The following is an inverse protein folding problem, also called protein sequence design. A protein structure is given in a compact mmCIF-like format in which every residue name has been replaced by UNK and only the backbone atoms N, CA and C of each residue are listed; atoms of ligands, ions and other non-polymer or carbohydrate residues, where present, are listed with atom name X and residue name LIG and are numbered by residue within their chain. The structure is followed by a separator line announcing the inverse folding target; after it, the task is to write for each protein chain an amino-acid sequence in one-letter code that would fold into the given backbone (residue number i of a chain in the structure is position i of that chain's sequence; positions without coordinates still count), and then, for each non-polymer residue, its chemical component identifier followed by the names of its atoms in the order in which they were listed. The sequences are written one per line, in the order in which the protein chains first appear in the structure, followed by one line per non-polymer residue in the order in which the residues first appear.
data_IF_240413781837
#
_entry.id   IF_240413781837
#
_cell.length_a   1.000
_cell.length_b   1.000
_cell.length_c   1.000
_cell.angle_alpha   90.00
_cell.angle_beta   90.00
_cell.angle_gamma   90.00
#
_symmetry.space_group_name_H-M   'P 1'
#
loop_
_entity.id
_entity.type
_entity.pdbx_description
1 polymer ?
#
# COMPACT_ATOMS: atom_id res chain seq x y z
N UNK A 1 16.28 -16.00 -47.33
CA UNK A 1 14.77 -16.06 -46.00
C UNK A 1 15.90 -15.07 -45.42
N UNK A 2 15.31 -13.77 -45.05
CA UNK A 2 15.46 -12.68 -43.89
C UNK A 2 15.44 -13.45 -42.30
N UNK A 3 16.04 -14.20 -41.66
CA UNK A 3 15.60 -14.30 -40.48
C UNK A 3 15.31 -13.30 -39.82
N UNK A 4 13.87 -13.16 -39.38
CA UNK A 4 13.73 -12.01 -38.05
C UNK A 4 14.49 -11.68 -37.09
N UNK A 5 15.08 -10.91 -37.17
CA UNK A 5 15.57 -10.50 -35.68
C UNK A 5 15.11 -10.42 -34.02
N UNK A 6 14.99 -11.35 -33.63
CA UNK A 6 14.57 -11.62 -32.40
C UNK A 6 14.94 -10.31 -31.27
N UNK A 7 14.26 -8.90 -31.50
CA UNK A 7 14.87 -8.20 -30.70
C UNK A 7 14.31 -7.99 -29.50
N UNK A 8 15.27 -8.12 -28.54
CA UNK A 8 14.82 -8.16 -26.93
C UNK A 8 14.67 -6.64 -27.16
N UNK A 9 13.10 -6.61 -26.22
CA UNK A 9 12.22 -5.12 -26.05
C UNK A 9 12.43 -5.14 -24.30
N UNK A 10 12.45 -4.31 -23.69
CA UNK A 10 12.53 -4.35 -22.03
C UNK A 10 11.04 -3.63 -21.81
N UNK A 11 10.42 -4.26 -21.89
CA UNK A 11 9.02 -3.10 -21.55
C UNK A 11 9.41 -2.72 -20.08
N UNK A 12 9.82 -3.07 -19.22
CA UNK A 12 10.04 -2.45 -17.58
C UNK A 12 11.12 -2.13 -17.05
N UNK A 13 11.53 -0.81 -17.22
CA UNK A 13 12.70 -0.05 -16.99
C UNK A 13 13.30 -0.50 -15.54
N UNK A 14 14.44 -0.12 -15.13
CA UNK A 14 14.87 -0.42 -13.90
C UNK A 14 14.00 0.22 -12.53
N UNK A 15 13.91 1.36 -12.62
CA UNK A 15 13.10 2.23 -11.80
C UNK A 15 11.86 1.26 -11.17
N UNK A 16 11.31 1.06 -12.12
CA UNK A 16 9.81 -0.13 -11.81
C UNK A 16 10.34 -1.00 -11.42
N UNK A 17 11.55 -2.00 -11.83
CA UNK A 17 11.55 -3.46 -11.13
C UNK A 17 11.82 -3.25 -10.30
N UNK A 18 13.03 -2.48 -9.83
CA UNK A 18 13.30 -1.87 -8.61
C UNK A 18 12.08 -0.95 -6.95
N UNK A 19 11.41 -0.49 -7.76
CA UNK A 19 9.78 -0.16 -7.01
C UNK A 19 9.62 -1.45 -6.72
N UNK A 20 9.09 -2.21 -7.54
CA UNK A 20 8.30 -3.50 -7.94
C UNK A 20 9.11 -4.26 -6.42
N UNK A 21 10.13 -4.63 -5.98
CA UNK A 21 10.86 -5.81 -5.46
C UNK A 21 10.93 -4.93 -4.19
N UNK A 22 11.09 -4.03 -4.02
CA UNK A 22 11.33 -3.07 -2.58
C UNK A 22 9.81 -2.88 -2.55
N UNK A 23 8.66 -2.75 -2.95
CA UNK A 23 7.00 -2.81 -2.57
C UNK A 23 6.81 -4.17 -2.05
N UNK A 24 7.27 -5.45 -3.02
CA UNK A 24 7.07 -6.75 -2.27
C UNK A 24 7.36 -6.95 -1.19
N UNK A 25 8.60 -6.42 -0.58
CA UNK A 25 9.11 -7.20 0.61
C UNK A 25 8.50 -5.89 1.85
N UNK A 26 7.94 -5.08 1.32
CA UNK A 26 8.00 -4.10 2.37
C UNK A 26 6.25 -4.14 2.88
N UNK A 27 5.67 -5.08 1.93
CA UNK A 27 4.46 -4.88 1.94
C UNK A 27 3.94 -6.62 2.79
N UNK A 28 4.99 -7.46 2.20
CA UNK A 28 5.13 -8.45 2.89
C UNK A 28 5.47 -8.69 4.30
N UNK A 29 6.46 -7.30 4.88
CA UNK A 29 6.41 -7.13 6.12
C UNK A 29 5.35 -6.53 7.10
N UNK A 30 4.68 -5.57 6.16
CA UNK A 30 4.15 -4.73 6.65
C UNK A 30 2.99 -5.89 7.77
N UNK A 31 2.42 -6.83 6.27
CA UNK A 31 1.04 -7.75 6.18
C UNK A 31 1.86 -8.81 7.32
N UNK A 32 3.22 -9.14 7.30
CA UNK A 32 3.11 -9.65 8.73
C UNK A 32 3.15 -9.28 10.09
N UNK A 33 3.52 -8.06 10.26
CA UNK A 33 3.46 -7.52 11.88
C UNK A 33 2.32 -7.00 11.78
N UNK A 34 1.10 -6.01 10.49
CA UNK A 34 -0.16 -6.54 10.93
C UNK A 34 -1.32 -7.42 11.23
N UNK A 35 -1.04 -8.88 10.62
CA UNK A 35 -1.00 -9.84 11.30
C UNK A 35 -1.10 -10.47 12.70
N UNK A 36 0.37 -10.29 13.36
CA UNK A 36 0.67 -10.35 14.62
C UNK A 36 0.11 -9.23 15.14
N UNK A 37 -0.27 -7.93 15.04
CA UNK A 37 -1.24 -6.28 15.89
C UNK A 37 -2.03 -7.34 16.00
N UNK A 38 -2.84 -8.04 14.71
CA UNK A 38 -4.36 -8.22 14.96
C UNK A 38 -4.80 -9.57 15.95
N UNK A 39 -3.88 -9.99 15.70
CA UNK A 39 -4.06 -11.25 16.62
C UNK A 39 -2.98 -11.66 17.79
N UNK A 40 -2.71 -10.06 18.36
CA UNK A 40 -2.14 -9.90 19.63
C UNK A 40 -2.51 -10.77 21.22
N UNK A 41 -3.59 -10.78 20.86
CA UNK A 41 -4.61 -11.14 22.18
C UNK A 41 -4.50 -12.89 22.09
N UNK A 42 -4.40 -13.76 20.85
CA UNK A 42 -4.44 -14.78 20.70
C UNK A 42 -3.20 -15.29 20.96
N UNK A 43 -2.16 -14.59 20.72
CA UNK A 43 -0.42 -14.92 20.62
C UNK A 43 -0.22 -14.47 21.75
N UNK A 44 -0.41 -13.91 22.69
CA UNK A 44 -0.55 -13.58 24.30
C UNK A 44 0.68 -12.31 24.51
N UNK A 45 0.43 -11.23 23.26
CA UNK A 45 1.04 -10.01 23.42
C UNK A 45 0.39 -9.02 24.56
N UNK A 46 0.62 -9.04 25.38
CA UNK A 46 -0.45 -8.62 26.70
C UNK A 46 0.27 -6.98 27.38
N UNK A 47 1.88 -6.78 26.63
CA UNK A 47 2.58 -5.86 27.70
C UNK A 47 1.73 -4.40 26.27
N UNK A 48 2.64 -3.58 27.56
CA UNK A 48 2.28 -1.98 26.30
C UNK A 48 3.42 -2.12 25.68
N UNK A 49 4.65 -2.16 26.35
CA UNK A 49 6.16 -2.24 25.62
C UNK A 49 5.73 -3.46 23.86
N UNK A 50 5.46 -4.13 24.46
CA UNK A 50 5.36 -4.93 23.37
C UNK A 50 4.76 -4.53 21.70
N UNK A 51 3.21 -4.18 22.20
CA UNK A 51 2.40 -3.59 21.58
C UNK A 51 2.96 -2.24 20.91
N UNK A 52 3.78 -1.24 21.87
CA UNK A 52 3.81 -0.02 20.67
C UNK A 52 5.59 -0.67 20.11
N UNK A 53 6.40 -1.96 20.35
CA UNK A 53 7.18 -1.83 19.61
C UNK A 53 6.75 -2.39 18.20
N UNK A 54 5.70 -3.58 18.43
CA UNK A 54 5.16 -4.18 17.04
C UNK A 54 4.77 -3.17 16.60
N UNK A 55 3.49 -2.16 16.79
CA UNK A 55 3.61 -0.52 15.65
C UNK A 55 4.72 0.29 15.85
N UNK A 56 5.87 0.47 16.37
CA UNK A 56 6.91 1.17 16.05
C UNK A 56 7.65 0.37 14.74
N UNK A 57 7.43 -0.87 14.76
CA UNK A 57 8.38 -1.65 13.59
C UNK A 57 7.86 -1.71 12.55
N UNK A 58 6.12 -1.97 12.30
CA UNK A 58 4.95 -1.48 11.25
C UNK A 58 5.52 -0.07 10.74
N UNK A 59 5.46 0.96 11.60
CA UNK A 59 5.45 2.33 10.69
C UNK A 59 6.69 2.86 10.09
N UNK A 60 7.91 1.96 10.57
CA UNK A 60 8.90 2.62 10.41
C UNK A 60 9.12 1.79 8.91
N UNK A 61 8.42 0.43 8.63
CA UNK A 61 8.45 -0.16 7.28
C UNK A 61 7.59 0.57 6.29
N UNK A 62 6.42 1.37 7.35
CA UNK A 62 5.66 2.17 6.65
C UNK A 62 5.73 3.12 5.74
N UNK A 63 7.09 3.91 6.65
CA UNK A 63 7.54 4.63 5.73
C UNK A 63 8.52 4.00 4.58
N UNK A 64 8.73 3.44 4.81
CA UNK A 64 9.86 2.79 3.78
C UNK A 64 8.77 2.20 2.18
N UNK A 65 7.62 1.69 2.48
CA UNK A 65 6.57 1.62 2.03
C UNK A 65 6.20 3.12 1.42
N UNK A 66 5.51 4.15 2.20
CA UNK A 66 4.95 5.46 1.28
C UNK A 66 6.59 6.22 0.49
N UNK A 67 7.71 5.68 0.88
CA UNK A 67 8.26 6.69 -0.02
C UNK A 67 8.63 6.27 -1.27
N UNK A 68 8.97 4.53 -1.38
CA UNK A 68 8.92 3.87 -2.28
C UNK A 68 7.39 4.35 -3.82
N UNK A 69 6.15 4.34 -2.59
CA UNK A 69 5.59 4.54 -3.22
C UNK A 69 5.31 6.35 -3.94
N UNK A 70 5.59 7.22 -3.40
CA UNK A 70 5.98 8.37 -3.56
C UNK A 70 6.62 8.33 -5.03
N UNK A 71 7.69 7.78 -4.95
CA UNK A 71 8.45 7.24 -5.80
C UNK A 71 7.82 7.28 -7.21
N UNK A 72 6.98 5.93 -7.41
CA UNK A 72 5.94 5.76 -8.12
C UNK A 72 5.28 6.57 -8.80
N UNK A 73 5.12 7.59 -8.13
CA UNK A 73 3.91 8.90 -8.24
C UNK A 73 4.57 9.26 -9.36
N UNK A 74 5.73 9.77 -8.99
CA UNK A 74 6.50 10.80 -9.70
C UNK A 74 6.99 10.26 -11.19
N UNK A 75 7.44 8.79 -10.66
CA UNK A 75 8.36 8.12 -12.14
C UNK A 75 7.23 8.10 -13.21
N UNK A 76 5.61 7.82 -12.87
CA UNK A 76 5.08 7.85 -13.65
C UNK A 76 4.35 9.02 -14.27
N UNK A 77 4.90 10.38 -14.34
CA UNK A 77 5.45 10.95 -15.54
C UNK A 77 6.27 11.00 -16.03
N UNK A 78 7.68 10.98 -15.36
CA UNK A 78 8.99 11.16 -16.32
C UNK A 78 9.53 10.04 -16.67
N UNK A 79 8.66 8.72 -16.24
CA UNK A 79 9.53 7.05 -16.46
C UNK A 79 9.37 7.02 -18.24
N UNK A 80 9.49 5.65 -18.49
CA UNK A 80 9.56 5.20 -19.87
C UNK A 80 7.77 5.14 -20.36
N UNK A 81 7.85 4.91 -21.38
CA UNK A 81 6.89 4.60 -21.99
C UNK A 81 5.78 3.87 -21.50
N UNK A 82 6.03 2.65 -21.23
CA UNK A 82 5.42 1.76 -20.07
C UNK A 82 4.88 1.76 -18.86
N UNK A 83 5.88 2.68 -18.30
CA UNK A 83 6.13 3.26 -16.50
C UNK A 83 5.14 4.60 -16.50
N UNK A 84 4.56 5.42 -17.48
CA UNK A 84 3.51 6.32 -17.09
C UNK A 84 2.40 5.74 -17.37
N UNK A 85 1.68 6.93 -16.17
CA UNK A 85 0.04 7.11 -16.11
C UNK A 85 -0.16 7.06 -17.45
N UNK A 86 -0.40 7.59 -18.55
CA UNK A 86 -0.83 7.54 -19.73
C UNK A 86 -1.25 5.74 -20.22
N UNK A 87 -0.23 5.40 -20.23
CA UNK A 87 -0.28 3.56 -20.10
C UNK A 87 -0.57 2.31 -18.84
N UNK A 88 -1.37 3.33 -18.02
CA UNK A 88 -1.74 2.13 -16.99
C UNK A 88 -3.52 2.89 -16.72
N UNK A 89 -3.58 4.30 -16.68
CA UNK A 89 -4.54 4.56 -16.42
C UNK A 89 -5.81 3.98 -17.70
N UNK A 90 -7.00 3.97 -17.14
CA UNK A 90 -8.16 3.49 -18.41
C UNK A 90 -8.31 4.89 -18.70
N UNK A 91 -8.24 4.84 -20.45
CA UNK A 91 -8.24 5.71 -21.31
C UNK A 91 -9.52 5.70 -22.13
N UNK A 92 -9.76 6.59 -23.14
CA UNK A 92 -10.84 6.02 -24.22
C UNK A 92 -10.65 5.65 -24.85
N UNK A 93 -12.13 4.37 -25.11
CA UNK A 93 -12.14 2.73 -25.65
C UNK A 93 -11.59 1.90 -24.64
N UNK A 94 -10.63 2.04 -23.21
CA UNK A 94 -10.80 1.17 -22.48
C UNK A 94 -11.69 -0.11 -22.19
N UNK A 95 -12.84 0.43 -21.99
CA UNK A 95 -14.13 -0.67 -21.48
C UNK A 95 -14.07 -1.51 -22.96
N UNK A 96 -13.95 -1.08 -24.14
CA UNK A 96 -13.99 -1.79 -25.31
C UNK A 96 -13.02 -2.66 -25.32
N UNK A 97 -11.69 -2.65 -25.15
CA UNK A 97 -11.06 -2.82 -25.59
C UNK A 97 -10.33 -4.19 -23.88
N UNK A 98 -11.17 -4.16 -23.05
CA UNK A 98 -11.47 -4.93 -22.23
C UNK A 98 -12.48 -6.09 -22.55
N UNK A 99 -13.37 -5.64 -23.13
CA UNK A 99 -13.96 -6.50 -23.42
C UNK A 99 -14.05 -7.32 -24.85
N UNK A 100 -13.00 -6.81 -25.89
CA UNK A 100 -12.09 -7.23 -26.87
C UNK A 100 -11.43 -8.77 -26.18
N UNK A 101 -10.50 -8.07 -25.44
CA UNK A 101 -9.56 -8.75 -24.25
C UNK A 101 -9.95 -9.45 -23.87
N UNK A 102 -11.54 -9.95 -23.49
CA UNK A 102 -11.81 -10.74 -22.79
C UNK A 102 -12.38 -12.26 -24.03
N UNK A 103 -12.86 -11.37 -25.03
CA UNK A 103 -13.36 -12.20 -26.01
C UNK A 103 -12.74 -13.16 -26.71
N UNK A 104 -10.83 -12.67 -26.96
CA UNK A 104 -9.59 -13.21 -26.94
C UNK A 104 -9.39 -14.54 -26.12
N UNK A 105 -9.57 -14.41 -25.29
CA UNK A 105 -9.07 -15.06 -24.12
C UNK A 105 -10.42 -16.73 -24.20
N UNK A 106 -11.54 -16.25 -24.44
CA UNK A 106 -12.75 -17.39 -24.44
C UNK A 106 -12.65 -17.82 -25.64
N UNK A 107 -12.04 -16.91 -26.39
CA UNK A 107 -11.93 -17.95 -28.27
C UNK A 107 -10.75 -18.86 -28.24
N UNK A 108 -9.75 -18.71 -27.54
CA UNK A 108 -8.91 -19.57 -27.77
C UNK A 108 -7.42 -18.67 -28.02
N UNK A 109 -7.98 -17.40 -29.04
CA UNK A 109 -7.52 -16.25 -29.31
C UNK A 109 -6.68 -15.18 -29.44
N UNK A 110 -5.29 -15.45 -28.06
CA UNK A 110 -5.41 -14.47 -26.44
C UNK A 110 -4.80 -13.77 -27.05
N UNK A 111 -5.26 -12.30 -27.79
CA UNK A 111 -4.04 -11.06 -27.66
C UNK A 111 -2.85 -10.77 -27.05
N UNK A 112 -1.80 -10.57 -27.78
CA UNK A 112 -1.06 -10.52 -26.84
C UNK A 112 -0.74 -9.05 -27.20
N UNK A 113 0.12 -8.46 -25.68
CA UNK A 113 0.05 -7.19 -25.56
C UNK A 113 1.86 -6.84 -24.89
N UNK A 114 2.53 -5.97 -25.62
CA UNK A 114 3.55 -5.19 -25.25
C UNK A 114 3.85 -4.17 -24.20
N UNK A 115 4.10 -5.17 -22.67
CA UNK A 115 3.30 -4.23 -21.34
C UNK A 115 1.70 -4.99 -20.51
N UNK A 116 0.89 -4.22 -20.25
CA UNK A 116 -0.11 -4.56 -19.54
C UNK A 116 -0.98 -4.88 -20.11
N UNK A 117 -1.78 -5.96 -20.55
CA UNK A 117 -3.01 -6.03 -21.10
C UNK A 117 -4.05 -5.44 -20.39
N UNK A 118 -5.33 -5.49 -21.05
CA UNK A 118 -6.51 -4.59 -20.22
C UNK A 118 -6.81 -4.59 -18.64
N UNK A 119 -6.62 -6.18 -18.69
CA UNK A 119 -6.99 -6.94 -17.25
C UNK A 119 -5.88 -6.23 -16.33
N UNK A 120 -5.06 -6.48 -16.57
CA UNK A 120 -3.20 -6.15 -15.68
C UNK A 120 -3.38 -4.86 -15.09
N UNK A 121 -3.67 -3.55 -16.47
CA UNK A 121 -4.35 -2.37 -16.40
C UNK A 121 -5.13 -1.95 -15.18
N UNK A 122 -6.10 -2.96 -14.99
CA UNK A 122 -6.79 -2.15 -14.27
C UNK A 122 -6.61 -3.01 -12.60
N UNK A 123 -5.98 -4.15 -12.69
CA UNK A 123 -5.70 -4.52 -11.45
C UNK A 123 -4.41 -3.91 -11.03
N UNK A 124 -3.40 -3.03 -11.66
CA UNK A 124 -2.39 -2.55 -11.15
C UNK A 124 -3.27 -1.13 -10.77
N UNK A 125 -4.50 -0.10 -11.41
CA UNK A 125 -5.01 0.74 -10.48
C UNK A 125 -5.80 0.00 -9.79
N UNK A 126 -6.27 -0.58 -9.54
CA UNK A 126 -6.86 -1.17 -8.05
C UNK A 126 -5.79 -1.12 -7.01
N UNK A 127 -4.47 -2.11 -7.09
CA UNK A 127 -3.50 -1.96 -6.08
C UNK A 127 -3.14 -0.89 -6.04
N UNK A 128 -2.47 0.48 -6.81
CA UNK A 128 -2.23 2.03 -6.74
C UNK A 128 -3.12 2.55 -5.73
N UNK A 129 -4.18 2.52 -5.95
CA UNK A 129 -5.72 3.16 -5.17
C UNK A 129 -5.17 2.66 -3.74
N UNK A 130 -5.80 1.18 -3.94
CA UNK A 130 -5.70 0.54 -2.36
C UNK A 130 -4.04 1.16 -1.55
N UNK A 131 -2.77 1.10 -2.35
CA UNK A 131 -2.00 1.42 -1.65
C UNK A 131 -1.94 2.46 -0.88
N UNK A 132 -2.07 3.76 -2.04
CA UNK A 132 -2.86 4.99 -1.56
C UNK A 132 -3.24 5.13 -0.12
N UNK A 133 -4.63 4.57 -0.12
CA UNK A 133 -5.57 4.49 0.72
C UNK A 133 -4.44 3.86 2.23
N UNK A 134 -4.27 2.60 2.01
CA UNK A 134 -3.29 2.23 2.96
C UNK A 134 -1.88 3.64 3.76
N UNK A 135 -1.59 3.87 2.41
CA UNK A 135 -0.20 5.19 3.16
C UNK A 135 -0.89 6.19 3.49
N UNK A 136 -2.40 6.75 3.23
CA UNK A 136 -3.22 7.53 3.70
C UNK A 136 -3.39 7.59 5.33
N UNK A 137 -3.92 6.44 5.15
CA UNK A 137 -4.38 5.82 6.55
C UNK A 137 -3.38 5.43 7.49
N UNK A 138 -2.40 4.58 7.56
CA UNK A 138 -1.18 4.38 8.11
C UNK A 138 -0.14 6.13 8.28
N UNK A 139 -0.63 6.69 7.63
CA UNK A 139 0.46 8.01 7.96
C UNK A 139 -0.48 8.78 9.13
N UNK A 140 -1.55 8.85 9.08
CA UNK A 140 -2.81 9.37 10.33
C UNK A 140 -2.46 7.95 11.49
N UNK A 141 -2.52 6.90 11.29
CA UNK A 141 -2.33 6.30 12.63
C UNK A 141 -1.33 6.21 12.91
N UNK A 142 0.22 6.73 12.52
CA UNK A 142 1.36 6.45 12.45
C UNK A 142 1.21 8.19 14.13
N UNK A 143 0.69 8.75 13.42
CA UNK A 143 0.60 10.28 14.43
C UNK A 143 -0.12 9.93 15.36
N UNK A 144 -1.41 9.41 15.19
CA UNK A 144 -2.68 9.52 16.58
C UNK A 144 -2.34 8.21 17.34
N UNK A 145 -1.62 7.18 16.68
CA UNK A 145 -1.35 6.27 17.73
C UNK A 145 -0.24 5.85 18.45
N UNK A 146 0.82 6.66 18.04
CA UNK A 146 2.15 6.76 18.89
C UNK A 146 2.99 7.67 18.47
N UNK A 147 2.30 8.91 17.71
CA UNK A 147 2.76 10.09 17.98
C UNK A 147 4.31 10.17 16.72
N UNK A 148 4.19 9.54 15.95
CA UNK A 148 5.02 9.37 14.88
C UNK A 148 4.75 10.68 13.69
N UNK A 149 5.68 11.05 13.04
CA UNK A 149 5.49 11.62 11.80
C UNK A 149 4.78 11.14 11.17
N UNK A 150 4.29 11.70 10.13
CA UNK A 150 4.20 13.32 10.08
C UNK A 150 3.40 14.67 11.02
N UNK A 151 2.16 13.61 12.01
CA UNK A 151 0.77 14.34 12.26
C UNK A 151 1.25 14.36 14.26
N UNK A 152 2.49 13.63 13.93
CA UNK A 152 2.24 12.79 15.85
C UNK A 152 2.67 14.13 16.60
N UNK A 153 3.46 15.04 16.10
CA UNK A 153 4.11 16.54 17.11
C UNK A 153 2.46 17.17 17.36
N UNK A 154 1.81 17.65 16.47
CA UNK A 154 0.06 18.00 16.36
C UNK A 154 -0.82 17.28 17.22
N UNK A 155 -0.37 15.97 17.53
CA UNK A 155 -1.50 15.27 17.81
C UNK A 155 -1.01 14.91 19.23
N UNK A 156 0.12 14.98 19.85
CA UNK A 156 0.90 15.32 21.11
C UNK A 156 0.65 16.36 22.35
N UNK A 157 0.77 17.97 20.80
CA UNK A 157 0.42 19.14 21.85
C UNK A 157 -1.38 19.08 21.72
N UNK A 158 -1.72 18.20 20.71
CA UNK A 158 -3.47 18.64 21.39
C UNK A 158 -3.81 17.76 22.25
N UNK A 159 -3.02 16.69 22.56
CA UNK A 159 -3.42 15.75 24.17
C UNK A 159 -3.39 16.08 25.10
N UNK A 160 -1.96 16.82 25.12
CA UNK A 160 -1.34 17.37 26.28
C UNK A 160 -2.25 18.04 27.14
N UNK A 161 -1.91 18.13 28.45
CA UNK A 161 -2.61 18.38 29.58
C UNK A 161 -1.98 19.95 30.05
N UNK A 162 -2.09 20.54 30.29
CA UNK A 162 -1.28 22.42 30.66
C UNK A 162 -0.32 21.81 31.37
N UNK A 163 1.08 22.14 31.28
CA UNK A 163 2.27 21.87 31.95
C UNK A 163 2.90 20.67 31.69
N UNK A 164 2.23 19.68 30.92
CA UNK A 164 2.83 18.38 30.24
C UNK A 164 3.41 18.69 29.26
N UNK A 165 5.12 18.33 29.10
CA UNK A 165 6.02 18.46 27.75
C UNK A 165 5.12 17.25 27.03
N UNK A 166 4.51 17.37 25.57
CA UNK A 166 4.19 17.11 24.98
C UNK A 166 5.05 15.75 24.53
N UNK A 167 6.40 15.69 24.11
CA UNK A 167 7.42 15.03 24.22
C UNK A 167 7.36 13.68 25.00
N UNK A 168 7.08 14.14 26.09
CA UNK A 168 7.18 12.96 27.10
C UNK A 168 5.89 12.01 27.21
N UNK A 169 4.73 12.38 26.12
CA UNK A 169 3.52 11.82 26.42
C UNK A 169 4.24 10.03 25.87
N UNK A 170 3.60 9.57 26.45
CA UNK A 170 3.90 7.66 26.29
C UNK A 170 2.21 7.47 25.50
N UNK A 171 2.80 6.40 24.36
CA UNK A 171 1.46 6.07 23.89
C UNK A 171 0.81 4.83 24.54
N UNK A 172 -0.96 4.79 24.41
CA UNK A 172 -1.30 4.11 25.70
C UNK A 172 -1.67 4.49 26.81
N UNK A 173 -0.67 5.40 27.25
CA UNK A 173 -0.61 6.16 28.90
C UNK A 173 -1.79 7.34 29.19
N UNK A 174 -2.80 7.20 29.85
CA UNK A 174 -3.52 8.73 29.97
C UNK A 174 -2.46 9.47 30.63
N UNK A 175 -1.91 9.05 31.34
CA UNK A 175 -0.84 10.15 32.33
C UNK A 175 -0.40 11.13 31.26
N UNK A 176 -0.77 12.56 32.01
CA UNK A 176 -0.37 13.69 31.05
C UNK A 176 -1.13 14.15 30.20
N UNK A 177 -1.90 13.28 29.79
CA UNK A 177 -3.49 13.77 28.77
C UNK A 177 -4.51 14.51 29.20
N UNK A 178 -5.33 15.37 28.51
CA UNK A 178 -6.63 16.15 28.84
C UNK A 178 -7.53 14.81 28.10
N UNK A 179 -8.50 14.31 29.42
CA UNK A 179 -9.45 12.87 29.08
C UNK A 179 -9.94 13.44 28.00
N UNK A 180 -11.04 14.69 27.67
CA UNK A 180 -11.83 14.70 26.86
C UNK A 180 -11.43 15.17 25.39
N UNK A 181 -10.14 15.84 25.20
CA UNK A 181 -9.26 15.54 24.01
C UNK A 181 -9.02 13.99 23.55
N UNK A 182 -8.77 13.14 24.52
CA UNK A 182 -8.08 11.96 24.36
C UNK A 182 -9.38 11.04 23.52
N UNK A 183 -10.41 11.37 24.14
CA UNK A 183 -11.83 10.79 23.83
C UNK A 183 -11.76 11.37 22.06
N UNK A 184 -11.86 12.37 22.22
CA UNK A 184 -11.91 12.61 20.67
C UNK A 184 -11.04 12.86 19.76
N UNK A 185 -9.84 12.24 19.73
CA UNK A 185 -8.92 11.54 19.25
C UNK A 185 -9.04 9.86 18.67
N UNK A 186 -9.46 9.01 20.15
CA UNK A 186 -10.02 7.94 19.88
C UNK A 186 -11.59 7.91 19.02
N UNK A 187 -12.40 9.02 18.69
CA UNK A 187 -13.21 8.74 18.13
C UNK A 187 -12.80 9.54 16.65
N UNK A 188 -11.98 9.77 16.11
CA UNK A 188 -11.42 10.77 14.92
C UNK A 188 -10.33 9.61 14.69
N UNK A 189 -10.06 9.01 15.25
CA UNK A 189 -8.75 7.89 14.30
C UNK A 189 -9.39 6.59 14.48
N UNK A 190 -10.77 6.49 14.83
CA UNK A 190 -11.28 5.02 14.99
C UNK A 190 -11.53 4.76 13.54
N UNK A 191 -12.47 5.58 12.81
CA UNK A 191 -13.07 5.08 11.25
C UNK A 191 -11.41 4.79 10.07
N UNK A 192 -10.66 5.88 10.62
CA UNK A 192 -9.16 5.36 9.51
C UNK A 192 -8.86 3.47 10.01
N UNK A 193 -8.85 3.34 11.32
CA UNK A 193 -8.47 2.13 11.60
C UNK A 193 -9.28 0.91 10.88
N UNK A 194 -10.22 1.12 10.45
CA UNK A 194 -11.23 0.56 10.17
C UNK A 194 -11.20 0.26 8.21
N UNK A 195 -11.18 1.78 8.31
CA UNK A 195 -10.30 1.72 6.77
C UNK A 195 -9.63 1.35 6.38
N UNK A 196 -8.36 1.06 7.23
CA UNK A 196 -6.82 0.79 6.62
C UNK A 196 -7.16 -1.00 7.00
N UNK A 197 -7.59 -1.27 8.28
CA UNK A 197 -8.12 -2.75 8.18
C UNK A 197 -8.77 -3.35 7.23
N UNK A 198 -9.95 -3.07 6.38
CA UNK A 198 -11.01 -3.68 5.25
C UNK A 198 -9.65 -3.14 3.99
N UNK A 199 -9.03 -1.96 3.67
CA UNK A 199 -8.03 -2.19 2.54
C UNK A 199 -6.95 -3.09 2.52
N UNK A 200 -6.28 -3.51 3.67
CA UNK A 200 -5.15 -4.27 3.71
C UNK A 200 -5.98 -5.91 3.42
N UNK A 201 -6.79 -6.11 4.60
CA UNK A 201 -8.00 -7.53 3.55
C UNK A 201 -7.94 -7.85 1.92
N UNK A 202 -8.83 -6.27 1.25
CA UNK A 202 -9.24 -6.31 0.17
C UNK A 202 -7.40 -6.57 -0.53
N UNK A 203 -7.19 -5.34 -0.31
CA UNK A 203 -5.19 -5.56 -0.97
C UNK A 203 -4.76 -7.22 -0.97
N UNK A 204 -4.65 -7.97 0.21
CA UNK A 204 -3.98 -9.43 0.37
C UNK A 204 -4.92 -10.26 -0.51
N UNK A 205 -6.20 -9.70 -0.57
CA UNK A 205 -7.26 -11.11 -1.77
C UNK A 205 -6.40 -10.85 -3.32
N UNK A 206 -6.34 -9.09 -3.76
CA UNK A 206 -5.58 -9.03 -5.07
C UNK A 206 -4.51 -9.16 -5.08
N UNK A 207 -3.83 -8.73 -4.07
CA UNK A 207 -2.39 -9.47 -4.27
C UNK A 207 -2.37 -11.05 -4.76
N UNK A 208 -3.09 -11.94 -3.81
CA UNK A 208 -3.12 -13.46 -4.22
C UNK A 208 -3.68 -13.69 -5.93
N UNK A 209 -4.80 -13.13 -6.22
CA UNK A 209 -5.48 -12.61 -7.35
C UNK A 209 -4.12 -12.66 -8.55
N UNK A 210 -3.17 -11.89 -8.23
CA UNK A 210 -2.07 -11.01 -9.04
C UNK A 210 -0.91 -12.00 -9.09
N UNK A 211 -1.02 -13.06 -7.98
CA UNK A 211 0.22 -13.48 -8.40
C UNK A 211 -0.40 -15.25 -8.51
N UNK A 212 -1.40 -15.77 -8.38
CA UNK A 212 -1.93 -16.36 -9.86
C UNK A 212 -2.24 -16.40 -11.11
N UNK A 213 -3.00 -14.76 -11.15
CA UNK A 213 -2.44 -14.48 -12.89
C UNK A 213 -1.39 -14.51 -13.38
N UNK A 214 0.03 -14.25 -12.46
CA UNK A 214 0.97 -14.18 -13.40
C UNK A 214 1.44 -15.38 -13.52
N UNK A 215 1.39 -16.40 -12.65
CA UNK A 215 1.87 -17.38 -12.80
C UNK A 215 1.52 -18.47 -14.00
N UNK A 216 0.24 -18.34 -13.54
CA UNK A 216 -0.92 -18.68 -14.87
C UNK A 216 -0.54 -18.54 -16.03
N UNK A 217 0.19 -17.59 -16.55
CA UNK A 217 0.17 -16.91 -17.62
C UNK A 217 1.71 -17.13 -18.29
N UNK A 218 2.78 -17.31 -17.24
CA UNK A 218 4.32 -17.44 -17.46
C UNK A 218 3.99 -18.64 -17.68
N UNK A 219 3.18 -19.64 -17.14
CA UNK A 219 3.39 -21.57 -17.16
C UNK A 219 2.36 -21.86 -18.39
N UNK A 220 2.13 -20.85 -19.64
CA UNK A 220 1.53 -21.23 -20.75
C UNK A 220 2.60 -20.72 -22.46
#
# INVERSE_FOLDING_TARGET
MNNPELRHYQAWDLPVRVFHWINFVAVSVLIFFGLLMLFKQELGISSVEAKISLKVVHVLIGYVFVLNLAFRIVWGFIGNRHARWRAILPGRGFFQSLRDYRTSITSGNTQQFIGHNPLGRLAVCAMLLLMLVMAFTGLIRAGTDIYYPPFGSLVAEYVAAPGTDPASLIPYDPTGTVPSRAERLKAFKGPFGDIHLYTAWTLMFIIVVHIFAVVFTEAR
#
